data_IF_823303105183
#
_entry.id   IF_823303105183
#
_cell.length_a   1.000
_cell.length_b   1.000
_cell.length_c   1.000
_cell.angle_alpha   90.00
_cell.angle_beta   90.00
_cell.angle_gamma   90.00
#
_symmetry.space_group_name_H-M   'P 1'
#
loop_
_entity.id
_entity.type
_entity.pdbx_description
1 polymer ?
2 non-polymer ?
3 non-polymer ?
4 water ?
#
# COMPACT_ATOMS: atom_id res chain seq x y z
N UNK A 1 -8.64 9.32 -13.20
CA UNK A 1 -8.86 10.58 -13.90
C UNK A 1 -8.44 11.79 -13.03
N UNK A 2 -9.41 12.29 -12.27
CA UNK A 2 -9.26 13.27 -11.18
C UNK A 2 -9.18 12.52 -9.86
N UNK A 3 -9.36 11.20 -9.96
CA UNK A 3 -9.27 10.29 -8.83
C UNK A 3 -7.81 9.95 -8.55
N UNK A 4 -7.57 9.34 -7.40
CA UNK A 4 -6.21 8.93 -7.05
C UNK A 4 -5.89 7.54 -7.59
N UNK A 5 -4.68 7.39 -8.15
CA UNK A 5 -4.18 6.06 -8.51
C UNK A 5 -3.64 5.37 -7.28
N UNK A 6 -4.48 4.54 -6.67
CA UNK A 6 -4.08 3.85 -5.44
C UNK A 6 -3.74 2.40 -5.71
N UNK A 7 -2.52 2.04 -5.35
CA UNK A 7 -2.04 0.69 -5.54
C UNK A 7 -1.67 0.15 -4.17
N UNK A 8 -2.21 -1.02 -3.83
CA UNK A 8 -1.95 -1.64 -2.53
C UNK A 8 -1.51 -3.08 -2.65
N UNK A 9 -0.33 -3.36 -2.13
CA UNK A 9 0.17 -4.72 -2.12
C UNK A 9 -0.15 -5.38 -0.77
N UNK A 10 -0.70 -6.59 -0.82
CA UNK A 10 -1.21 -7.29 0.36
C UNK A 10 -0.87 -8.76 0.41
N UNK A 11 -1.23 -9.38 1.52
CA UNK A 11 -1.19 -10.82 1.62
C UNK A 11 -2.39 -11.23 2.47
N UNK A 12 -2.56 -12.55 2.64
CA UNK A 12 -3.63 -13.06 3.47
C UNK A 12 -3.22 -13.33 4.90
N UNK A 13 -4.24 -13.27 5.77
CA UNK A 13 -4.03 -13.44 7.19
C UNK A 13 -3.22 -12.28 7.71
N UNK A 14 -3.46 -11.11 7.12
CA UNK A 14 -2.76 -9.88 7.45
C UNK A 14 -3.72 -8.80 7.93
N UNK A 15 -3.94 -8.71 9.26
CA UNK A 15 -4.90 -7.77 9.83
C UNK A 15 -4.61 -6.39 9.30
N UNK A 16 -3.34 -6.01 9.28
CA UNK A 16 -3.06 -4.65 8.84
C UNK A 16 -3.48 -4.38 7.38
N UNK A 17 -3.50 -5.43 6.57
CA UNK A 17 -3.87 -5.35 5.15
C UNK A 17 -5.38 -5.12 5.01
N UNK A 18 -6.15 -5.75 5.88
CA UNK A 18 -7.58 -5.54 5.95
C UNK A 18 -7.88 -4.13 6.45
N UNK A 19 -7.18 -3.73 7.50
CA UNK A 19 -7.42 -2.44 8.14
C UNK A 19 -7.16 -1.27 7.18
N UNK A 20 -6.06 -1.38 6.45
CA UNK A 20 -5.72 -0.44 5.40
C UNK A 20 -6.88 -0.36 4.42
N UNK A 21 -7.21 -1.52 3.82
CA UNK A 21 -8.23 -1.61 2.78
C UNK A 21 -9.46 -0.85 3.21
N UNK A 22 -9.82 -1.02 4.48
CA UNK A 22 -11.13 -0.55 4.87
C UNK A 22 -11.11 0.93 5.21
N UNK A 23 -9.92 1.47 5.39
CA UNK A 23 -9.77 2.91 5.45
C UNK A 23 -10.18 3.51 4.12
N UNK A 24 -9.70 2.95 3.01
CA UNK A 24 -10.14 3.44 1.71
C UNK A 24 -11.59 3.21 1.51
N UNK A 25 -12.01 1.99 1.83
CA UNK A 25 -13.39 1.58 1.64
C UNK A 25 -14.35 2.53 2.35
N UNK A 26 -14.10 2.83 3.62
CA UNK A 26 -15.04 3.68 4.33
C UNK A 26 -14.88 5.14 3.94
N UNK A 27 -13.78 5.46 3.27
CA UNK A 27 -13.56 6.79 2.71
C UNK A 27 -13.91 6.94 1.24
N UNK A 28 -14.51 5.88 0.70
CA UNK A 28 -14.97 5.81 -0.68
C UNK A 28 -13.87 6.13 -1.66
N UNK A 29 -12.79 5.36 -1.57
CA UNK A 29 -11.63 5.54 -2.43
C UNK A 29 -11.19 4.24 -3.05
N UNK A 30 -11.43 4.14 -4.35
CA UNK A 30 -11.17 2.92 -5.08
C UNK A 30 -9.67 2.71 -5.21
N UNK A 31 -9.26 1.45 -5.13
CA UNK A 31 -7.84 1.08 -5.23
C UNK A 31 -7.65 -0.25 -5.99
N UNK A 32 -6.42 -0.47 -6.47
CA UNK A 32 -6.04 -1.67 -7.19
C UNK A 32 -5.27 -2.50 -6.19
N UNK A 33 -5.86 -3.60 -5.74
CA UNK A 33 -5.17 -4.50 -4.82
C UNK A 33 -4.43 -5.64 -5.54
N UNK A 34 -3.18 -5.85 -5.17
CA UNK A 34 -2.46 -7.02 -5.65
C UNK A 34 -2.10 -7.93 -4.48
N UNK A 35 -2.67 -9.12 -4.42
CA UNK A 35 -2.34 -9.99 -3.31
C UNK A 35 -1.16 -10.86 -3.67
N UNK A 36 -0.31 -11.09 -2.68
CA UNK A 36 0.82 -11.96 -2.87
C UNK A 36 0.88 -12.95 -1.75
N UNK A 37 0.28 -14.11 -2.00
CA UNK A 37 0.18 -15.12 -0.97
C UNK A 37 1.56 -15.70 -0.59
N UNK A 38 2.29 -16.24 -1.56
CA UNK A 38 3.49 -17.02 -1.24
C UNK A 38 4.64 -16.20 -0.62
N UNK A 39 5.13 -16.68 0.52
CA UNK A 39 6.22 -16.01 1.22
C UNK A 39 7.38 -15.77 0.28
N UNK A 40 7.77 -16.83 -0.41
CA UNK A 40 8.90 -16.79 -1.32
C UNK A 40 8.72 -15.67 -2.35
N UNK A 41 7.52 -15.59 -2.92
CA UNK A 41 7.19 -14.59 -3.92
C UNK A 41 7.29 -13.15 -3.39
N UNK A 42 6.74 -12.92 -2.19
CA UNK A 42 6.83 -11.61 -1.53
C UNK A 42 8.29 -11.24 -1.34
N UNK A 43 9.08 -12.20 -0.88
CA UNK A 43 10.50 -11.95 -0.70
C UNK A 43 11.12 -11.37 -1.98
N UNK A 44 10.93 -12.06 -3.10
CA UNK A 44 11.45 -11.60 -4.40
C UNK A 44 11.01 -10.19 -4.72
N UNK A 45 9.77 -9.93 -4.41
CA UNK A 45 9.18 -8.62 -4.60
C UNK A 45 9.84 -7.50 -3.78
N UNK A 46 9.99 -7.70 -2.47
CA UNK A 46 10.70 -6.73 -1.65
C UNK A 46 12.03 -6.41 -2.30
N UNK A 47 12.78 -7.45 -2.65
CA UNK A 47 14.07 -7.26 -3.30
C UNK A 47 13.97 -6.40 -4.55
N UNK A 48 13.03 -6.72 -5.43
CA UNK A 48 12.88 -5.95 -6.67
C UNK A 48 12.53 -4.52 -6.39
N UNK A 49 11.49 -4.33 -5.61
CA UNK A 49 11.02 -3.00 -5.27
C UNK A 49 12.08 -2.13 -4.60
N UNK A 50 12.76 -2.70 -3.62
CA UNK A 50 13.76 -1.96 -2.88
C UNK A 50 14.84 -1.41 -3.83
N UNK A 51 15.28 -2.22 -4.79
CA UNK A 51 16.25 -1.80 -5.82
C UNK A 51 15.75 -0.80 -6.87
N UNK A 52 14.44 -0.66 -6.97
CA UNK A 52 13.84 0.17 -8.00
C UNK A 52 13.84 1.66 -7.64
N UNK A 53 13.82 2.00 -6.35
CA UNK A 53 13.81 3.41 -5.93
C UNK A 53 12.44 4.07 -5.96
N UNK A 54 11.41 3.26 -6.21
CA UNK A 54 10.02 3.70 -6.16
C UNK A 54 9.56 3.85 -4.71
N UNK A 55 10.43 3.46 -3.82
CA UNK A 55 10.09 3.25 -2.44
C UNK A 55 10.96 4.21 -1.63
N UNK A 56 10.37 4.80 -0.58
CA UNK A 56 11.05 5.83 0.23
C UNK A 56 11.72 5.29 1.49
N UNK A 57 11.43 4.04 1.81
CA UNK A 57 12.14 3.29 2.83
C UNK A 57 12.12 1.79 2.48
N UNK A 58 13.13 1.03 2.90
CA UNK A 58 13.22 -0.38 2.51
C UNK A 58 12.06 -1.09 3.13
N UNK A 59 11.29 -1.84 2.34
CA UNK A 59 9.98 -2.30 2.82
C UNK A 59 9.96 -3.48 3.81
N UNK A 60 9.91 -4.71 3.29
CA UNK A 60 10.04 -5.96 4.08
C UNK A 60 8.74 -6.55 4.68
N UNK A 61 7.63 -5.80 4.61
CA UNK A 61 6.31 -6.29 5.04
C UNK A 61 5.21 -5.74 4.17
N UNK A 62 4.02 -6.34 4.27
CA UNK A 62 2.82 -5.70 3.73
C UNK A 62 1.78 -5.44 4.80
N UNK A 63 0.90 -4.46 4.56
CA UNK A 63 0.65 -3.73 3.30
C UNK A 63 1.73 -2.75 2.84
N UNK A 64 1.76 -2.50 1.53
CA UNK A 64 2.47 -1.35 1.02
C UNK A 64 1.54 -0.56 0.12
N UNK A 65 1.52 0.76 0.33
CA UNK A 65 0.62 1.60 -0.42
C UNK A 65 1.29 2.64 -1.27
N UNK A 66 0.78 2.79 -2.48
CA UNK A 66 1.23 3.85 -3.37
C UNK A 66 0.07 4.67 -3.85
N UNK A 67 0.26 5.97 -3.80
CA UNK A 67 -0.75 6.84 -4.31
C UNK A 67 -0.08 7.72 -5.32
N UNK A 68 -0.61 7.64 -6.53
CA UNK A 68 -0.16 8.46 -7.62
C UNK A 68 1.33 8.26 -7.79
N UNK A 69 1.78 7.02 -7.63
CA UNK A 69 3.19 6.70 -7.86
C UNK A 69 4.10 7.26 -6.77
N UNK A 70 3.54 7.51 -5.59
CA UNK A 70 4.37 7.90 -4.47
C UNK A 70 4.23 6.86 -3.42
N UNK A 71 5.37 6.34 -2.99
CA UNK A 71 5.37 5.40 -1.90
C UNK A 71 4.79 6.14 -0.72
N UNK A 72 3.79 5.54 -0.09
CA UNK A 72 3.25 6.08 1.14
C UNK A 72 3.81 5.27 2.30
N UNK A 73 3.59 3.96 2.22
CA UNK A 73 4.12 3.03 3.19
C UNK A 73 3.10 2.03 3.69
N UNK A 74 3.13 1.79 4.99
CA UNK A 74 2.22 0.83 5.60
C UNK A 74 1.06 1.56 6.24
N UNK A 75 0.30 0.84 7.04
CA UNK A 75 -0.83 1.44 7.73
C UNK A 75 -0.45 2.65 8.61
N UNK A 76 0.65 2.53 9.36
CA UNK A 76 0.97 3.61 10.28
C UNK A 76 1.33 4.87 9.46
N UNK A 77 1.98 4.66 8.31
CA UNK A 77 2.22 5.73 7.34
C UNK A 77 0.92 6.29 6.78
N UNK A 78 -0.01 5.40 6.46
CA UNK A 78 -1.33 5.81 6.00
C UNK A 78 -2.02 6.72 7.00
N UNK A 79 -2.23 6.21 8.21
CA UNK A 79 -2.87 7.01 9.25
C UNK A 79 -2.22 8.38 9.47
N UNK A 80 -0.88 8.40 9.44
CA UNK A 80 -0.12 9.65 9.48
C UNK A 80 -0.50 10.64 8.38
N UNK A 81 -0.76 10.14 7.16
CA UNK A 81 -1.07 11.01 6.01
C UNK A 81 -2.56 11.11 5.68
N UNK A 82 -3.39 10.64 6.61
CA UNK A 82 -4.82 10.49 6.37
C UNK A 82 -5.41 11.79 5.80
N UNK A 83 -5.01 12.92 6.38
CA UNK A 83 -5.51 14.22 5.92
C UNK A 83 -4.96 14.59 4.56
N UNK A 84 -3.63 14.57 4.39
CA UNK A 84 -3.04 15.02 3.13
C UNK A 84 -3.85 14.39 2.05
N UNK A 85 -4.18 13.13 2.29
CA UNK A 85 -4.83 12.30 1.29
C UNK A 85 -6.30 12.64 1.06
N UNK A 86 -7.04 12.79 2.14
CA UNK A 86 -8.45 13.09 2.01
C UNK A 86 -8.69 14.46 1.40
N UNK A 87 -7.68 15.31 1.46
CA UNK A 87 -7.80 16.65 0.93
C UNK A 87 -7.33 16.65 -0.53
N UNK A 88 -7.14 15.43 -1.05
CA UNK A 88 -6.75 15.20 -2.45
C UNK A 88 -7.91 14.76 -3.40
N UNK A 89 -9.11 14.56 -2.86
CA UNK A 89 -10.23 14.04 -3.67
C UNK A 89 -10.86 15.04 -4.67
X LIG B 1 -8.97 -3.41 -9.86
X LIG B 1 -8.82 -3.99 -11.20
X LIG B 1 -8.23 -2.15 -9.82
X LIG B 1 -10.38 -3.15 -9.54
X LIG B 1 -8.41 -4.35 -8.88
X LIG C 1 3.73 -0.14 9.63
X LIG C 1 3.22 0.72 8.64
X LIG C 1 2.62 -0.94 10.34
X LIG C 1 3.03 -1.26 11.66
X LIG C 1 2.19 -2.21 9.55
X LIG C 1 1.62 -1.92 8.28
X LIG D 1 -7.03 -9.42 1.97
X LIG D 1 -6.76 -9.87 0.61
X LIG D 1 -5.79 -9.16 2.69
X LIG D 1 -7.84 -8.21 1.88
X LIG D 1 -7.76 -10.45 2.67
#
# INVERSE_FOLDING_TARGET
SNAMKVKIYTRNGCPYCVWAKQWFEENNIAFDETIIDDYAQRSKFYDEMNQSGKVIFPISTVPQIFIDDEHIGGFTELKANADKILNKK
SO4 S O1 O2 O3 O4
GOL C1 O1 C2 O2 C3 O3
SO4 S O1 O2 O3 O4
#
